data_IF_544104362404
#
_entry.id   IF_544104362404
#
_cell.length_a   1.000
_cell.length_b   1.000
_cell.length_c   1.000
_cell.angle_alpha   90.00
_cell.angle_beta   90.00
_cell.angle_gamma   90.00
#
_symmetry.space_group_name_H-M   'P 1'
#
loop_
_entity.id
_entity.type
_entity.pdbx_description
1 polymer ?
#
# COMPACT_ATOMS: atom_id res chain seq x y z
N UNK A 1 13.89 11.10 27.29
CA UNK A 1 13.81 11.33 25.83
C UNK A 1 13.27 10.03 25.66
N UNK A 2 12.17 9.89 24.49
CA UNK A 2 11.61 8.67 24.40
C UNK A 2 12.27 8.31 23.04
N UNK A 3 13.10 7.06 22.96
CA UNK A 3 13.96 6.36 22.10
C UNK A 3 13.35 6.41 21.04
N UNK A 4 13.65 7.20 19.98
CA UNK A 4 13.37 7.26 18.54
C UNK A 4 14.09 6.61 17.94
N UNK A 5 13.25 5.55 17.02
CA UNK A 5 13.18 4.37 15.95
C UNK A 5 13.23 5.00 14.90
N UNK A 6 14.36 4.70 13.86
CA UNK A 6 14.08 4.71 12.31
C UNK A 6 12.72 4.52 12.17
N UNK A 7 11.92 2.95 12.64
CA UNK A 7 10.96 2.25 12.46
C UNK A 7 9.70 3.28 12.65
N UNK A 8 9.88 4.05 13.77
CA UNK A 8 8.59 5.51 14.23
C UNK A 8 8.03 5.64 13.11
N UNK A 9 8.46 6.06 11.72
CA UNK A 9 8.22 6.53 10.84
C UNK A 9 6.69 5.61 9.87
N UNK A 10 6.75 4.51 10.22
CA UNK A 10 5.80 3.66 10.23
C UNK A 10 4.94 3.01 10.80
N UNK A 11 5.28 2.77 12.24
CA UNK A 11 5.00 2.41 13.34
C UNK A 11 4.02 3.19 14.38
N UNK A 12 4.75 4.06 14.38
CA UNK A 12 4.10 5.16 15.53
C UNK A 12 3.05 5.84 14.80
N UNK A 13 1.84 5.74 16.14
CA UNK A 13 0.75 6.27 15.62
C UNK A 13 -0.32 7.75 16.11
N UNK A 14 0.58 8.13 17.18
CA UNK A 14 0.63 9.30 17.79
C UNK A 14 1.90 10.43 18.01
N UNK A 15 1.84 11.87 17.60
CA UNK A 15 2.88 12.93 17.71
C UNK A 15 3.62 12.85 16.53
N UNK A 16 4.28 13.81 16.03
CA UNK A 16 4.93 14.00 15.33
C UNK A 16 5.82 12.93 14.59
N UNK A 17 6.18 13.00 12.97
CA UNK A 17 6.75 11.77 12.38
C UNK A 17 7.87 12.74 11.06
N UNK A 18 9.03 12.66 10.82
CA UNK A 18 9.32 12.96 9.68
C UNK A 18 9.71 12.08 8.96
N UNK A 19 8.82 12.26 7.38
CA UNK A 19 8.60 11.43 6.03
C UNK A 19 9.12 12.05 4.71
N UNK A 20 10.34 11.69 4.00
CA UNK A 20 10.45 11.76 2.52
C UNK A 20 8.47 11.45 1.46
N UNK A 21 8.31 12.01 1.01
CA UNK A 21 7.34 11.68 -0.19
C UNK A 21 7.26 10.51 -0.35
N UNK A 22 7.97 9.23 -0.83
CA UNK A 22 7.76 8.24 -0.52
C UNK A 22 8.18 7.03 1.01
N UNK A 23 8.65 7.84 2.01
CA UNK A 23 7.61 7.04 3.08
C UNK A 23 6.53 7.54 3.49
N UNK A 24 6.11 8.89 2.90
CA UNK A 24 4.56 8.84 3.30
C UNK A 24 3.57 7.76 2.32
N UNK A 25 3.94 7.46 1.03
CA UNK A 25 3.25 6.66 0.40
C UNK A 25 3.40 5.42 0.74
N UNK A 26 4.24 5.25 1.47
CA UNK A 26 4.60 3.10 1.98
C UNK A 26 3.33 3.06 3.41
N UNK A 27 3.84 4.66 3.80
CA UNK A 27 2.83 4.82 4.98
C UNK A 27 1.24 4.53 5.34
N UNK A 28 0.67 5.46 4.21
CA UNK A 28 -0.40 5.82 3.59
C UNK A 28 -0.99 4.63 4.09
N UNK A 29 -1.03 3.62 3.08
CA UNK A 29 -1.94 2.03 3.37
C UNK A 29 -1.79 1.52 4.73
N UNK A 30 -0.82 1.58 5.36
CA UNK A 30 -0.72 1.00 6.76
C UNK A 30 -1.71 2.01 7.67
N UNK A 31 -1.82 3.38 7.43
CA UNK A 31 -2.55 4.15 8.13
C UNK A 31 -4.38 3.83 7.76
N UNK A 32 -4.22 3.64 6.51
CA UNK A 32 -5.92 3.05 6.10
C UNK A 32 -6.32 1.74 7.19
N UNK A 33 -5.20 0.96 6.47
CA UNK A 33 -5.68 -0.50 7.50
C UNK A 33 -5.91 -0.09 8.86
N UNK A 34 -4.98 0.85 9.63
CA UNK A 34 -5.33 1.43 11.04
C UNK A 34 -6.90 1.73 11.38
N UNK A 35 -7.22 2.95 10.43
CA UNK A 35 -8.34 3.45 10.03
C UNK A 35 -9.96 2.72 10.00
N UNK A 36 -9.41 1.44 9.04
CA UNK A 36 -10.45 0.57 8.50
C UNK A 36 -10.95 -0.42 9.72
N UNK A 37 -9.69 -0.59 10.83
CA UNK A 37 -9.61 -1.63 11.66
C UNK A 37 -10.68 -0.76 13.35
N UNK A 38 -10.09 0.37 12.84
CA UNK A 38 -10.93 0.91 14.22
C UNK A 38 -12.32 1.41 14.11
N UNK A 39 -12.98 1.47 12.73
CA UNK A 39 -14.13 1.24 11.97
C UNK A 39 -14.98 -0.26 12.29
N UNK A 40 -13.65 -1.56 13.15
CA UNK A 40 -14.61 -2.44 12.72
C UNK A 40 -14.33 -2.88 11.38
N UNK A 41 -13.65 -2.57 10.38
CA UNK A 41 -13.91 -3.50 9.50
C UNK A 41 -12.66 -4.37 9.39
N UNK A 42 -12.09 -5.48 8.63
CA UNK A 42 -11.57 -6.47 8.19
C UNK A 42 -10.92 -6.33 6.40
N UNK A 43 -10.15 -5.13 6.59
CA UNK A 43 -10.14 -4.55 5.05
C UNK A 43 -8.74 -5.44 4.94
N UNK A 44 -8.22 -5.75 3.33
CA UNK A 44 -7.12 -5.48 2.70
C UNK A 44 -6.06 -4.71 1.89
N UNK A 45 -4.82 -4.44 1.63
CA UNK A 45 -4.52 -3.24 0.69
C UNK A 45 -4.28 -4.26 -0.35
N UNK A 46 -3.86 -3.79 -1.84
CA UNK A 46 -3.44 -4.60 -2.99
C UNK A 46 -2.69 -3.39 -3.95
N UNK A 47 -1.46 -3.51 -3.46
CA UNK A 47 -0.62 -2.81 -4.31
C UNK A 47 -0.06 -3.09 -5.97
N UNK A 48 0.08 -2.62 -6.84
CA UNK A 48 0.24 -2.87 -8.27
C UNK A 48 0.65 -1.74 -8.54
N UNK A 49 2.36 -1.68 -9.61
CA UNK A 49 2.63 -0.26 -10.37
C UNK A 49 4.27 -1.06 -10.74
N UNK A 50 4.42 0.01 -11.60
CA UNK A 50 5.53 -0.09 -12.54
C UNK A 50 6.82 1.01 -12.11
N UNK A 51 7.75 0.52 -12.51
CA UNK A 51 8.93 1.46 -11.46
C UNK A 51 9.32 2.57 -12.53
N UNK A 52 9.50 3.44 -12.23
CA UNK A 52 9.79 4.35 -13.07
C UNK A 52 9.84 6.39 -11.68
N UNK A 53 10.42 7.06 -12.48
CA UNK A 53 10.51 8.73 -11.93
C UNK A 53 9.17 9.15 -12.56
N UNK A 54 8.72 9.89 -11.30
CA UNK A 54 9.36 9.58 -9.88
C UNK A 54 9.30 9.10 -8.85
N UNK A 55 8.16 8.27 -8.76
CA UNK A 55 8.32 7.11 -7.90
C UNK A 55 9.08 6.08 -7.48
N UNK A 56 10.47 6.36 -8.09
CA UNK A 56 11.21 5.47 -8.37
C UNK A 56 12.10 4.95 -6.97
N UNK A 57 11.67 3.99 -6.59
CA UNK A 57 11.72 3.88 -4.46
C UNK A 57 10.82 3.39 -4.08
N UNK A 58 9.82 3.28 -4.44
CA UNK A 58 8.16 3.18 -3.19
C UNK A 58 8.86 1.33 -3.44
N UNK A 59 8.78 0.58 -5.10
CA UNK A 59 8.98 -0.77 -4.91
C UNK A 59 9.91 -1.17 -3.62
N UNK A 60 11.68 -0.70 -3.90
CA UNK A 60 12.09 -0.92 -2.38
C UNK A 60 11.93 -0.85 -1.38
N UNK A 61 11.40 0.52 -0.60
CA UNK A 61 10.57 0.42 0.01
C UNK A 61 9.69 -0.37 0.61
N UNK A 62 8.67 0.11 -0.35
CA UNK A 62 7.89 -1.97 0.06
C UNK A 62 8.27 -2.83 -0.32
N UNK A 63 8.88 -3.36 -0.54
CA UNK A 63 9.84 -5.09 -0.72
C UNK A 63 11.16 -4.84 0.80
N UNK A 64 11.53 -3.75 1.05
CA UNK A 64 12.08 -3.63 2.38
C UNK A 64 11.27 -3.85 3.89
N UNK A 65 9.89 -3.39 3.64
CA UNK A 65 8.87 -3.35 4.66
C UNK A 65 8.20 -4.48 5.03
N UNK A 66 7.99 -5.36 3.73
CA UNK A 66 7.31 -6.35 3.74
C UNK A 66 6.77 -7.10 4.76
N UNK A 67 7.82 -7.40 6.14
CA UNK A 67 6.96 -7.89 7.16
C UNK A 67 5.88 -7.14 7.59
N UNK A 68 6.21 -5.99 7.84
CA UNK A 68 5.37 -4.56 8.15
C UNK A 68 3.82 -4.96 7.42
N UNK A 69 4.05 -5.38 5.94
CA UNK A 69 2.90 -5.07 4.93
C UNK A 69 1.58 -5.97 5.19
N UNK A 70 2.80 -7.67 5.78
CA UNK A 70 2.41 -8.33 5.86
C UNK A 70 1.14 -8.32 7.31
N UNK A 71 1.45 -7.56 8.13
CA UNK A 71 0.92 -8.05 9.35
C UNK A 71 -0.33 -6.85 9.73
N UNK A 72 -0.56 -6.38 8.14
CA UNK A 72 -1.48 -5.05 7.99
C UNK A 72 -2.47 -5.29 6.88
N UNK A 73 -2.21 -6.85 6.31
CA UNK A 73 -3.11 -7.52 4.99
C UNK A 73 -2.62 -6.65 3.89
N UNK A 74 -1.33 -6.39 4.00
CA UNK A 74 -1.10 -5.44 2.65
C UNK A 74 -0.54 -6.44 1.56
N UNK A 75 -0.77 -6.23 0.52
CA UNK A 75 -0.07 -7.02 -0.92
C UNK A 75 0.27 -6.44 -1.56
N UNK A 76 1.83 -6.03 -1.84
CA UNK A 76 2.74 -5.84 -2.70
C UNK A 76 2.92 -6.52 -3.97
N UNK A 77 2.77 -5.73 -4.96
CA UNK A 77 2.90 -7.18 -6.28
C UNK A 77 3.31 -6.35 -7.49
N UNK A 78 4.91 -6.16 -8.03
CA UNK A 78 5.48 -5.54 -8.80
C UNK A 78 4.64 -6.21 -10.33
N UNK A 79 4.24 -4.81 -10.98
CA UNK A 79 3.99 -5.14 -12.07
C UNK A 79 4.63 -5.31 -13.58
N UNK A 80 4.45 -5.73 -14.50
CA UNK A 80 5.12 -5.57 -15.45
C UNK A 80 5.63 -4.40 -16.45
N UNK A 81 4.35 -3.85 -16.80
CA UNK A 81 3.75 -2.54 -16.62
C UNK A 81 2.68 -2.33 -16.18
N UNK A 82 2.39 -0.66 -16.43
CA UNK A 82 1.00 0.25 -16.19
C UNK A 82 -0.26 -0.63 -15.93
N UNK A 83 -0.63 -1.14 -17.41
CA UNK A 83 -1.85 -1.71 -17.49
C UNK A 83 -2.51 -2.16 -17.10
N UNK A 84 -1.06 -3.24 -17.01
CA UNK A 84 -1.28 -4.71 -16.23
C UNK A 84 -1.41 -4.56 -14.45
N UNK A 85 -0.34 -3.39 -14.00
CA UNK A 85 -0.90 -2.85 -12.91
C UNK A 85 -2.29 -2.79 -12.64
N UNK A 86 -2.90 -1.87 -13.07
CA UNK A 86 -3.86 -1.27 -13.02
C UNK A 86 -5.29 -2.42 -13.05
N UNK A 87 -4.85 -3.22 -14.01
CA UNK A 87 -5.93 -4.48 -14.08
C UNK A 87 -5.68 -5.55 -12.99
N UNK A 88 -4.57 -5.52 -12.36
CA UNK A 88 -4.23 -6.30 -11.30
C UNK A 88 -5.17 -5.93 -10.40
N UNK A 89 -5.17 -4.25 -9.87
CA UNK A 89 -5.30 -3.83 -9.27
C UNK A 89 -7.21 -3.77 -9.12
N UNK A 90 -7.48 -3.74 -9.98
CA UNK A 90 -9.39 -3.77 -10.75
C UNK A 90 -10.08 -5.32 -10.43
N UNK A 91 -9.12 -6.12 -10.50
CA UNK A 91 -9.49 -7.60 -10.20
C UNK A 91 -9.51 -7.93 -8.58
N UNK A 92 -8.67 -7.01 -7.94
CA UNK A 92 -8.65 -7.44 -6.31
C UNK A 92 -9.55 -7.09 -5.78
N UNK A 93 -10.48 -5.38 -6.15
CA UNK A 93 -11.34 -4.87 -5.89
C UNK A 93 -12.78 -5.91 -6.16
N UNK A 94 -12.71 -6.88 -7.26
CA UNK A 94 -13.83 -7.61 -7.21
C UNK A 94 -13.74 -8.48 -6.23
N UNK A 95 -13.28 -8.99 -5.20
CA UNK A 95 -13.11 -10.10 -4.44
C UNK A 95 -14.73 -10.30 -3.44
N UNK A 96 -15.51 -9.60 -4.00
CA UNK A 96 -16.46 -9.25 -3.35
C UNK A 96 -17.28 -9.73 -4.38
N UNK A 97 -17.10 -10.31 -4.99
CA UNK A 97 -18.21 -11.27 -6.30
C UNK A 97 -17.93 -12.49 -5.91
N UNK A 98 -17.26 -12.98 -5.29
CA UNK A 98 -16.57 -14.49 -4.98
C UNK A 98 -17.97 -14.83 -4.16
N UNK A 99 -18.04 -16.58 -3.92
CA UNK A 99 -18.48 -16.81 -2.43
C UNK A 99 -17.01 -16.86 -1.47
N UNK A 100 -17.56 -16.80 0.30
CA UNK A 100 -16.69 -16.49 0.64
C UNK A 100 -15.54 -15.60 1.07
N UNK A 101 -15.64 -14.11 0.81
CA UNK A 101 -14.47 -12.98 0.86
C UNK A 101 -13.90 -13.67 2.32
N UNK A 102 -12.47 -13.03 1.81
CA UNK A 102 -11.75 -13.28 2.98
C UNK A 102 -11.81 -11.80 3.78
N UNK A 103 -11.98 -10.92 3.08
CA UNK A 103 -11.92 -9.43 3.58
C UNK A 103 -13.50 -8.46 2.97
N UNK A 104 -13.37 -7.52 3.71
CA UNK A 104 -15.07 -7.26 3.39
C UNK A 104 -14.65 -6.10 2.31
N UNK A 105 -13.59 -6.13 1.95
CA UNK A 105 -13.17 -4.99 0.74
C UNK A 105 -11.42 -5.30 0.92
N UNK A 106 -11.22 -4.66 -0.54
CA UNK A 106 -9.84 -4.70 -1.03
C UNK A 106 -9.72 -3.05 -1.39
N UNK A 107 -8.67 -2.31 -0.71
CA UNK A 107 -8.21 -0.74 -0.69
C UNK A 107 -7.28 -0.97 -2.32
N UNK A 108 -7.14 -0.67 -3.55
CA UNK A 108 -6.62 -0.90 -4.58
C UNK A 108 -5.67 0.40 -4.15
N UNK A 109 -4.17 0.19 -4.46
CA UNK A 109 -3.26 1.61 -4.99
C UNK A 109 -2.61 0.93 -6.14
N UNK A 110 -2.82 1.47 -7.36
CA UNK A 110 -2.34 1.39 -8.10
C UNK A 110 -1.11 2.92 -8.19
N UNK A 111 0.50 2.60 -9.19
CA UNK A 111 0.91 3.48 -9.40
C UNK A 111 1.64 3.65 -11.08
N UNK A 112 2.18 4.38 -11.37
CA UNK A 112 2.76 4.34 -12.75
C UNK A 112 3.50 5.93 -13.04
N UNK A 113 3.75 6.01 -14.37
CA UNK A 113 4.13 7.27 -15.12
C UNK A 113 3.79 7.85 -16.41
N UNK A 114 3.70 9.19 -16.05
CA UNK A 114 2.59 10.38 -17.19
C UNK A 114 2.10 9.24 -18.43
N UNK A 115 3.04 8.74 -19.59
CA UNK A 115 2.54 7.95 -20.58
C UNK A 115 1.02 6.63 -20.02
N UNK A 116 1.37 5.90 -19.11
CA UNK A 116 0.69 5.24 -18.47
C UNK A 116 -0.60 5.34 -17.19
N UNK A 117 -0.44 6.59 -17.32
CA UNK A 117 -1.53 7.49 -16.04
C UNK A 117 -2.46 7.76 -17.06
N UNK A 118 -2.38 8.25 -18.57
CA UNK A 118 -2.69 9.50 -19.37
C UNK A 118 -3.73 8.00 -20.19
N UNK A 119 -3.64 6.78 -20.42
CA UNK A 119 -4.65 5.51 -20.72
C UNK A 119 -5.69 4.70 -20.25
#
# INVERSE_FOLDING_TARGET
MTQFSLDDRYTREDGTIALSGIQALVRLPLAQHRADKRAGLNTATFIAGYRGSPLGGIDFQLQANQKLLDQHNIVFMPAVNEDLGATAVWGSQMAQLYPDPKYDGVLGIWYGKGPGVDR
#
